data_IF_001056992245
#
_entry.id   IF_001056992245
#
_cell.length_a   1.000
_cell.length_b   1.000
_cell.length_c   1.000
_cell.angle_alpha   90.00
_cell.angle_beta   90.00
_cell.angle_gamma   90.00
#
_symmetry.space_group_name_H-M   'P 1'
#
loop_
_entity.id
_entity.type
_entity.pdbx_description
1 polymer ?
#
# COMPACT_ATOMS: atom_id res chain seq x y z
N UNK A 1 13.45 -2.02 10.74
CA UNK A 1 12.41 -1.53 11.34
C UNK A 1 11.17 -2.03 10.58
N UNK A 2 10.36 -2.35 11.99
CA UNK A 2 9.09 -2.79 11.59
C UNK A 2 7.95 -1.40 11.17
N UNK A 3 7.47 -1.82 10.47
CA UNK A 3 7.01 0.26 9.46
C UNK A 3 5.67 -0.05 10.83
N UNK A 4 5.82 0.99 11.32
CA UNK A 4 4.53 1.34 12.92
C UNK A 4 3.28 1.51 12.35
N UNK A 5 3.27 1.64 10.91
CA UNK A 5 1.87 2.16 9.93
C UNK A 5 1.23 1.18 9.25
N UNK A 6 1.80 0.33 8.46
CA UNK A 6 1.96 -0.71 7.90
C UNK A 6 1.73 -2.41 8.63
N UNK A 7 1.41 -3.12 8.28
CA UNK A 7 0.65 -4.34 8.69
C UNK A 7 1.51 -5.45 7.76
N UNK A 8 0.79 -5.42 6.71
CA UNK A 8 1.02 -6.09 5.47
C UNK A 8 0.70 -5.40 4.53
N UNK A 9 1.35 -5.59 3.25
CA UNK A 9 1.08 -5.44 1.60
C UNK A 9 0.70 -6.76 0.63
N UNK A 10 -0.02 -6.74 0.18
CA UNK A 10 -0.11 -7.29 -1.06
C UNK A 10 -0.01 -6.72 -2.32
N UNK A 11 0.25 -7.04 -3.77
CA UNK A 11 -0.11 -6.53 -4.83
C UNK A 11 -0.60 -8.11 -5.90
N UNK A 12 -1.53 -7.38 -6.92
CA UNK A 12 -1.73 -7.85 -8.00
C UNK A 12 -1.89 -7.66 -9.69
N UNK A 13 -0.41 -7.99 -9.86
CA UNK A 13 -0.54 -7.84 -11.20
C UNK A 13 -1.21 -7.24 -12.23
N UNK A 14 -2.16 -8.35 -12.39
CA UNK A 14 -3.43 -8.54 -13.39
C UNK A 14 -4.23 -7.51 -13.30
N UNK A 15 -4.54 -7.07 -12.33
CA UNK A 15 -5.87 -6.40 -11.41
C UNK A 15 -4.93 -4.59 -11.52
N UNK A 16 -3.90 -4.61 -11.15
CA UNK A 16 -3.26 -3.37 -10.54
C UNK A 16 -3.70 -2.90 -9.29
N UNK A 17 -3.83 -3.80 -8.23
CA UNK A 17 -4.54 -3.80 -6.92
C UNK A 17 -3.13 -3.79 -6.31
N UNK A 18 -2.96 -3.27 -5.32
CA UNK A 18 -2.27 -2.82 -4.06
C UNK A 18 -2.90 -3.47 -2.82
N UNK A 19 -2.92 -4.10 -1.93
CA UNK A 19 -3.99 -4.51 -1.12
C UNK A 19 -2.88 -4.07 0.53
N UNK A 20 -3.18 -3.05 1.16
CA UNK A 20 -2.63 -2.91 2.73
C UNK A 20 -3.58 -2.83 3.80
N UNK A 21 -2.58 -3.53 5.10
CA UNK A 21 -3.30 -3.89 6.21
C UNK A 21 -2.49 -2.52 6.66
N UNK A 22 -3.38 -2.14 7.64
CA UNK A 22 -2.92 -1.16 8.58
C UNK A 22 -2.67 -1.32 10.13
N UNK A 23 -1.94 -0.96 10.83
CA UNK A 23 -1.06 -1.33 12.22
C UNK A 23 -2.42 -0.86 12.96
N UNK A 24 -2.70 0.41 13.04
CA UNK A 24 -3.21 1.00 13.81
C UNK A 24 -5.25 0.83 14.10
N UNK A 25 -5.28 0.62 13.00
CA UNK A 25 -7.07 0.41 12.58
C UNK A 25 -7.57 -0.79 12.40
N UNK A 26 -6.11 -1.81 11.66
CA UNK A 26 -6.53 -3.34 11.64
C UNK A 26 -7.38 -2.94 10.01
N UNK A 27 -8.22 -2.24 9.36
CA UNK A 27 -8.42 -1.95 8.63
C UNK A 27 -7.67 -2.34 7.08
N UNK A 28 -8.34 -3.32 5.77
CA UNK A 28 -7.70 -3.55 5.15
C UNK A 28 -8.18 -2.73 3.90
N UNK A 29 -7.33 -2.04 2.92
CA UNK A 29 -7.97 -1.26 1.62
C UNK A 29 -6.93 -2.15 0.73
N UNK A 30 -7.55 -1.48 -0.73
CA UNK A 30 -7.39 -1.44 -2.23
C UNK A 30 -7.16 -0.21 -2.75
N UNK A 31 -5.67 0.08 -2.85
CA UNK A 31 -5.33 0.95 -4.33
C UNK A 31 -5.78 0.50 -5.57
N UNK A 32 -6.17 1.01 -6.33
CA UNK A 32 -6.55 0.69 -7.40
C UNK A 32 -5.48 1.50 -9.02
N UNK A 33 -5.72 0.54 -9.92
CA UNK A 33 -4.28 1.56 -11.12
C UNK A 33 -2.65 1.90 -10.19
N UNK A 34 -2.57 0.84 -9.44
CA UNK A 34 -1.29 0.87 -8.86
C UNK A 34 -0.05 -0.04 -10.12
N UNK A 35 0.81 1.06 -11.01
CA UNK A 35 1.36 0.85 -11.63
C UNK A 35 2.49 -0.49 -10.79
N UNK A 36 3.17 -1.32 -11.45
CA UNK A 36 4.04 -2.72 -10.92
C UNK A 36 5.41 -1.91 -10.34
N UNK A 37 5.53 -0.74 -11.17
CA UNK A 37 6.85 0.00 -10.70
C UNK A 37 7.08 0.86 -9.26
N UNK A 38 5.43 1.55 -9.02
CA UNK A 38 4.87 2.25 -8.14
C UNK A 38 4.97 1.05 -6.79
N UNK A 39 4.40 -0.51 -7.14
CA UNK A 39 4.49 -1.10 -6.13
C UNK A 39 5.85 -1.74 -6.28
N UNK A 40 7.05 -1.88 -7.00
CA UNK A 40 8.40 -2.45 -6.71
C UNK A 40 9.30 -1.30 -5.63
N UNK A 41 8.89 -0.06 -5.87
CA UNK A 41 9.17 1.11 -5.31
C UNK A 41 8.87 1.05 -3.66
N UNK A 42 7.47 0.55 -3.27
CA UNK A 42 7.26 0.58 -2.31
C UNK A 42 7.66 -0.65 -1.64
N UNK A 43 7.56 -1.87 -2.27
CA UNK A 43 8.22 -3.05 -1.80
C UNK A 43 9.77 -2.96 -1.22
N UNK A 44 10.66 -2.07 -1.78
CA UNK A 44 12.00 -1.96 -2.00
C UNK A 44 12.25 -1.03 -0.60
N UNK A 45 11.14 0.10 -0.50
CA UNK A 45 11.34 1.14 0.32
C UNK A 45 11.62 1.16 1.85
N UNK A 46 12.61 1.59 2.63
CA UNK A 46 13.19 0.88 3.60
C UNK A 46 11.99 1.73 5.42
N UNK A 47 11.69 2.69 4.40
CA UNK A 47 10.29 3.28 5.42
C UNK A 47 8.65 3.39 5.13
N UNK A 48 8.28 1.87 5.02
CA UNK A 48 7.12 1.42 4.11
C UNK A 48 5.97 2.76 4.36
N UNK A 49 5.70 3.03 5.69
CA UNK A 49 4.47 4.10 6.01
C UNK A 49 4.70 5.27 5.59
N UNK A 50 6.13 6.06 5.28
CA UNK A 50 6.89 7.12 5.14
C UNK A 50 6.60 7.07 3.32
N UNK A 51 7.18 6.16 2.36
CA UNK A 51 6.84 6.30 1.40
C UNK A 51 5.45 5.93 0.97
N UNK A 52 4.50 5.07 1.74
CA UNK A 52 3.29 5.23 1.33
C UNK A 52 2.44 6.30 1.40
N UNK A 53 2.69 7.08 2.46
CA UNK A 53 2.13 8.44 2.84
C UNK A 53 2.57 9.43 1.37
N UNK A 54 3.53 9.58 1.09
CA UNK A 54 4.14 10.39 0.01
C UNK A 54 3.71 10.16 -1.23
N UNK A 55 3.65 9.02 -1.48
CA UNK A 55 3.77 8.12 -3.12
C UNK A 55 2.54 7.51 -3.18
N UNK A 56 1.51 7.00 -2.69
CA UNK A 56 0.19 6.13 -2.56
C UNK A 56 -0.71 6.70 -2.04
N UNK A 57 -0.99 7.01 -0.88
CA UNK A 57 -1.93 7.54 0.21
C UNK A 57 -3.02 8.82 -0.37
N UNK A 58 -2.56 9.25 -1.26
CA UNK A 58 -3.33 10.42 -1.86
C UNK A 58 -2.82 10.58 -3.64
N UNK A 59 -2.19 9.23 -4.05
CA UNK A 59 -2.03 9.35 -5.53
C UNK A 59 -3.02 8.65 -6.42
N UNK A 60 -3.71 7.27 -5.33
CA UNK A 60 -4.30 6.36 -6.68
C UNK A 60 -5.34 6.50 -5.87
N UNK A 61 -6.45 6.32 -6.30
CA UNK A 61 -8.06 5.78 -6.00
C UNK A 61 -7.85 4.17 -4.84
N UNK A 62 -8.80 4.21 -4.14
CA UNK A 62 -8.56 3.06 -3.00
C UNK A 62 -9.93 3.13 -2.44
N UNK A 63 -9.95 1.56 -2.08
CA UNK A 63 -11.71 1.44 -1.48
C UNK A 63 -11.08 0.69 0.23
N UNK A 64 -12.18 0.49 0.88
CA UNK A 64 -11.81 0.26 2.06
C UNK A 64 -12.65 -1.64 1.80
N UNK A 65 -11.91 -2.43 2.06
CA UNK A 65 -12.52 -4.07 1.70
C UNK A 65 -12.85 -4.24 3.19
N UNK A 66 -14.21 -4.64 3.85
CA UNK A 66 -14.82 -5.15 4.78
C UNK A 66 -14.47 -6.14 5.04
#
# INVERSE_FOLDING_TARGET
MPSTSIRNFEYDPDRRILSVWFVASGRHYEFLDVPPESFAAFKSAFAKGRYFNEHIRNHFAFRMVT
#
